data_IF_502422984806
#
_entry.id   IF_502422984806
#
_cell.length_a   1.000
_cell.length_b   1.000
_cell.length_c   1.000
_cell.angle_alpha   90.00
_cell.angle_beta   90.00
_cell.angle_gamma   90.00
#
_symmetry.space_group_name_H-M   'P 1'
#
loop_
_entity.id
_entity.type
_entity.pdbx_description
1 polymer ?
#
# COMPACT_ATOMS: atom_id res chain seq x y z
N UNK A 1 -5.67 -8.35 4.33
CA UNK A 1 -5.45 -7.95 2.97
C UNK A 1 -6.50 -8.13 2.17
N UNK A 2 -7.05 -6.90 1.16
CA UNK A 2 -7.83 -7.03 0.52
C UNK A 2 -7.55 -8.02 -0.79
N UNK A 3 -8.74 -9.07 -1.49
CA UNK A 3 -8.43 -9.44 -2.91
C UNK A 3 -7.92 -8.96 -3.98
N UNK A 4 -8.24 -7.68 -4.40
CA UNK A 4 -7.80 -6.93 -4.93
C UNK A 4 -6.11 -6.23 -4.67
N UNK A 5 -6.00 -5.88 -3.98
CA UNK A 5 -4.79 -5.65 -3.02
C UNK A 5 -3.68 -7.28 -2.94
N UNK A 6 -3.67 -7.78 -3.50
CA UNK A 6 -3.38 -9.39 -3.17
C UNK A 6 -3.08 -9.49 -5.17
N UNK A 7 -4.12 -8.98 -5.96
CA UNK A 7 -3.92 -9.07 -7.21
C UNK A 7 -2.75 -8.15 -7.47
N UNK A 8 -3.05 -6.69 -7.14
CA UNK A 8 -2.14 -5.57 -7.67
C UNK A 8 -0.64 -6.48 -6.93
N UNK A 9 -0.21 -6.55 -5.75
CA UNK A 9 0.87 -7.36 -5.29
C UNK A 9 1.61 -8.19 -5.84
N UNK A 10 1.22 -9.01 -6.40
CA UNK A 10 1.28 -10.69 -7.14
C UNK A 10 1.58 -9.84 -8.72
N UNK A 11 0.38 -8.71 -9.24
CA UNK A 11 1.01 -8.17 -10.22
C UNK A 11 2.81 -7.73 -10.36
N UNK A 12 2.69 -6.38 -9.18
CA UNK A 12 4.11 -5.53 -8.76
C UNK A 12 5.38 -7.24 -8.93
N UNK A 13 5.24 -8.21 -7.83
CA UNK A 13 6.01 -9.39 -7.63
C UNK A 13 6.25 -10.19 -9.15
N UNK A 14 5.37 -10.04 -10.28
CA UNK A 14 5.64 -10.67 -11.57
C UNK A 14 6.39 -9.58 -12.33
N UNK A 15 6.41 -8.24 -12.15
CA UNK A 15 6.98 -7.15 -12.91
C UNK A 15 8.63 -7.46 -12.23
N UNK A 16 8.67 -7.40 -11.00
CA UNK A 16 10.27 -7.57 -10.19
C UNK A 16 10.68 -8.96 -10.85
N UNK A 17 10.06 -10.34 -11.15
CA UNK A 17 10.60 -11.05 -11.57
C UNK A 17 11.46 -11.12 -12.83
N UNK A 18 10.64 -10.35 -13.44
CA UNK A 18 11.26 -9.94 -15.52
C UNK A 18 12.14 -9.20 -15.08
N UNK A 19 12.47 -8.04 -13.81
CA UNK A 19 13.77 -7.31 -14.19
C UNK A 19 14.27 -6.62 -12.67
N UNK A 20 14.66 -8.29 -11.98
CA UNK A 20 14.99 -7.89 -10.49
C UNK A 20 15.87 -6.92 -10.16
N UNK A 21 17.03 -6.29 -11.00
CA UNK A 21 18.12 -5.34 -11.12
C UNK A 21 17.22 -3.88 -11.24
N UNK A 22 15.54 -4.01 -11.85
CA UNK A 22 15.44 -2.32 -12.02
C UNK A 22 13.84 -2.35 -11.11
N UNK A 23 13.57 -3.31 -10.63
CA UNK A 23 12.04 -3.16 -10.03
C UNK A 23 12.30 -3.64 -8.67
N UNK A 24 11.92 -2.60 -7.63
CA UNK A 24 11.48 -2.79 -6.05
C UNK A 24 10.15 -2.69 -5.86
N UNK A 25 9.58 -3.34 -5.11
CA UNK A 25 8.25 -3.96 -4.63
C UNK A 25 7.95 -3.05 -3.45
N UNK A 26 7.67 -2.12 -3.15
CA UNK A 26 7.16 -1.29 -1.94
C UNK A 26 5.62 -1.37 -1.56
N UNK A 27 5.76 -1.82 -0.56
CA UNK A 27 4.29 -2.03 0.42
C UNK A 27 3.86 -1.07 1.09
N UNK A 28 2.53 -0.32 1.18
CA UNK A 28 1.71 0.77 1.25
C UNK A 28 0.69 0.79 2.10
N UNK A 29 0.44 0.96 2.88
CA UNK A 29 -0.54 0.62 4.26
C UNK A 29 -0.83 1.68 5.15
N UNK A 30 -2.32 1.90 5.31
CA UNK A 30 -2.76 3.33 6.07
C UNK A 30 -3.21 2.82 6.91
N UNK A 31 -2.99 2.74 8.54
CA UNK A 31 -3.81 2.56 9.59
C UNK A 31 -2.61 2.02 10.83
N UNK A 32 -3.50 1.05 11.98
CA UNK A 32 -2.64 1.51 12.89
C UNK A 32 -2.14 -0.75 13.00
N UNK A 33 -2.59 -1.23 13.89
CA UNK A 33 -2.37 -2.62 14.09
C UNK A 33 -2.37 -3.37 13.16
N UNK A 34 -3.94 -3.15 11.93
CA UNK A 34 -4.39 -3.81 11.21
C UNK A 34 -3.21 -3.69 9.98
N UNK A 35 -3.42 -2.75 9.87
CA UNK A 35 -2.27 -2.58 8.51
C UNK A 35 -0.54 -2.78 8.38
N UNK A 36 -0.21 -2.92 9.73
CA UNK A 36 1.05 -3.05 10.51
C UNK A 36 0.62 -5.38 9.69
N UNK A 37 -0.36 -5.92 10.64
CA UNK A 37 -0.23 -7.70 9.86
C UNK A 37 -0.39 -7.72 8.22
N UNK A 38 -1.05 -6.66 7.89
CA UNK A 38 -1.36 -6.70 6.15
C UNK A 38 0.06 -6.70 5.57
N UNK A 39 0.98 -5.41 5.84
CA UNK A 39 2.18 -5.39 5.79
C UNK A 39 2.97 -6.31 5.90
N UNK A 40 3.07 -6.99 7.22
CA UNK A 40 3.69 -8.41 7.14
C UNK A 40 3.58 -9.10 6.09
N UNK A 41 2.35 -9.64 5.96
CA UNK A 41 1.88 -10.33 4.67
C UNK A 41 2.44 -9.95 3.71
N UNK A 42 2.38 -8.67 2.94
CA UNK A 42 2.93 -8.19 1.98
C UNK A 42 4.59 -8.51 1.94
N UNK A 43 5.22 -8.41 2.81
CA UNK A 43 6.42 -8.53 3.32
C UNK A 43 7.12 -10.49 2.98
N UNK A 44 6.38 -11.30 3.44
CA UNK A 44 6.19 -12.43 3.86
C UNK A 44 5.96 -13.19 2.68
N UNK A 45 4.94 -12.46 1.81
CA UNK A 45 4.61 -12.78 0.25
C UNK A 45 5.60 -12.20 -0.82
N UNK A 46 6.35 -11.36 -0.30
CA UNK A 46 7.95 -11.26 -1.15
C UNK A 46 7.96 -9.97 -1.82
N UNK A 47 7.49 -8.80 -1.09
CA UNK A 47 7.65 -7.29 -1.20
C UNK A 47 8.94 -7.15 -0.62
N UNK A 48 9.94 -6.13 -0.87
CA UNK A 48 11.20 -5.95 -0.85
C UNK A 48 10.98 -5.07 0.82
N UNK A 49 10.25 -4.05 0.52
CA UNK A 49 9.95 -2.98 1.66
C UNK A 49 8.33 -3.04 2.05
N UNK A 50 8.44 -2.29 3.18
CA UNK A 50 6.85 -2.17 3.57
C UNK A 50 6.78 -0.56 4.71
N UNK A 51 6.01 0.57 4.05
CA UNK A 51 5.77 1.64 4.20
C UNK A 51 4.17 1.60 5.45
N UNK A 52 4.55 2.11 6.71
CA UNK A 52 3.36 2.10 7.28
C UNK A 52 2.92 3.59 7.36
N UNK A 53 1.70 4.10 7.16
CA UNK A 53 1.29 5.30 7.38
C UNK A 53 0.52 5.02 8.87
N UNK A 54 1.26 5.25 10.06
CA UNK A 54 0.60 5.23 11.37
C UNK A 54 -0.82 6.34 11.84
N UNK A 55 -1.89 5.81 11.89
CA UNK A 55 -3.05 7.15 12.08
C UNK A 55 -3.35 6.89 13.40
N UNK A 56 -2.59 6.24 14.35
CA UNK A 56 -2.79 6.44 15.89
C UNK A 56 -3.05 7.66 16.59
N UNK A 57 -2.62 8.77 15.78
CA UNK A 57 -2.71 9.78 16.87
C UNK A 57 -3.43 10.85 15.77
N UNK A 58 -4.21 10.05 14.66
CA UNK A 58 -5.04 11.04 13.60
C UNK A 58 -6.09 10.29 12.87
N UNK A 59 -6.81 9.32 13.62
CA UNK A 59 -8.05 8.47 12.97
C UNK A 59 -8.84 8.97 12.48
N UNK A 60 -9.10 10.06 12.38
CA UNK A 60 -9.86 11.04 10.99
C UNK A 60 -9.25 10.81 9.78
N UNK A 61 -7.92 10.38 9.85
CA UNK A 61 -7.79 10.36 8.02
C UNK A 61 -8.22 9.05 7.04
N UNK A 62 -8.17 8.09 8.04
CA UNK A 62 -9.32 6.39 7.33
C UNK A 62 -10.44 7.09 7.05
N UNK A 63 -11.07 8.14 7.45
CA UNK A 63 -12.72 8.38 7.06
C UNK A 63 -12.33 9.55 5.99
N UNK A 64 -11.37 9.95 5.69
CA UNK A 64 -11.60 11.43 4.93
C UNK A 64 -10.85 11.27 3.84
N UNK A 65 -11.07 10.97 2.42
CA UNK A 65 -10.32 10.30 1.37
C UNK A 65 -9.33 11.35 0.52
N UNK A 66 -9.70 12.86 1.28
CA UNK A 66 -8.82 13.45 0.47
C UNK A 66 -7.59 13.84 1.82
N UNK A 67 -7.65 13.36 2.96
CA UNK A 67 -6.71 13.53 3.54
C UNK A 67 -5.88 12.42 3.29
N UNK A 68 -6.38 11.24 3.61
CA UNK A 68 -5.93 9.90 2.86
C UNK A 68 -4.67 10.28 2.06
N UNK A 69 -5.42 10.99 0.52
CA UNK A 69 -4.99 10.93 -0.54
C UNK A 69 -3.41 12.06 -0.26
N UNK A 70 -3.94 13.30 0.43
CA UNK A 70 -2.90 14.35 0.65
C UNK A 70 -1.29 13.27 1.31
N UNK A 71 -2.15 12.78 2.63
CA UNK A 71 -0.96 11.95 3.11
C UNK A 71 -0.13 10.95 2.62
N UNK A 72 -0.92 10.28 1.49
CA UNK A 72 -0.40 9.35 0.37
C UNK A 72 0.86 10.11 -0.69
N UNK A 73 0.41 10.95 -0.97
CA UNK A 73 1.45 11.89 -1.84
C UNK A 73 2.48 12.60 -1.23
N UNK A 74 1.93 12.67 0.19
CA UNK A 74 3.38 12.83 0.97
C UNK A 74 4.72 12.00 1.69
N UNK A 75 4.18 10.62 1.58
CA UNK A 75 4.41 9.49 1.68
C UNK A 75 5.26 8.97 0.22
N UNK A 76 4.67 9.66 -1.52
CA UNK A 76 5.41 9.16 -1.98
C UNK A 76 6.25 9.94 -2.18
N UNK A 77 6.29 11.41 -1.71
CA UNK A 77 7.27 12.61 -2.26
C UNK A 77 8.25 11.49 -1.60
N UNK A 78 8.56 11.17 -0.36
CA UNK A 78 9.60 10.94 0.45
C UNK A 78 10.68 9.67 -0.01
N UNK A 79 9.65 8.75 -0.95
CA UNK A 79 9.43 7.16 -1.64
C UNK A 79 9.31 7.75 -2.79
N UNK A 80 9.40 8.60 -3.90
CA UNK A 80 9.52 7.83 -5.44
C UNK A 80 9.27 7.07 -5.85
N UNK A 81 7.71 6.62 -6.46
CA UNK A 81 7.61 5.96 -7.08
C UNK A 81 7.40 5.35 -8.25
N UNK A 82 8.08 4.45 -9.32
CA UNK A 82 7.50 4.84 -10.82
C UNK A 82 6.14 4.88 -11.63
N UNK A 83 5.51 3.80 -10.62
CA UNK A 83 4.01 3.07 -10.82
C UNK A 83 3.88 2.91 -9.40
N UNK A 84 2.14 3.20 -9.29
CA UNK A 84 1.70 2.79 -8.01
C UNK A 84 0.18 1.76 -8.64
N UNK A 85 0.32 0.78 -7.54
CA UNK A 85 -1.11 0.22 -7.88
C UNK A 85 -1.86 -0.01 -6.47
N UNK A 86 -2.88 0.36 -6.40
CA UNK A 86 -4.13 0.11 -5.87
C UNK A 86 -4.82 -0.88 -6.19
N UNK A 87 -5.69 -1.64 -4.95
CA UNK A 87 -6.81 -2.23 -5.32
C UNK A 87 -8.40 -1.39 -5.79
N UNK A 88 -9.17 -1.90 -6.60
CA UNK A 88 -10.09 -0.97 -6.59
C UNK A 88 -10.85 -0.34 -5.81
N UNK A 89 -11.35 -1.05 -4.88
CA UNK A 89 -12.05 -1.07 -4.05
C UNK A 89 -11.54 -1.53 -2.47
N UNK A 90 -12.00 -0.89 -1.31
CA UNK A 90 -11.21 -0.89 -0.12
C UNK A 90 -12.43 -2.00 0.71
N UNK A 91 -12.34 -2.88 0.90
CA UNK A 91 -13.11 -4.02 1.48
C UNK A 91 -13.71 -3.17 3.25
N UNK A 92 -13.35 -2.58 3.43
CA UNK A 92 -13.80 -1.97 4.81
C UNK A 92 -14.41 -0.90 4.79
N UNK A 93 -14.46 -0.19 3.97
CA UNK A 93 -14.95 1.36 3.81
C UNK A 93 -15.72 1.76 2.87
N UNK A 94 -15.59 0.44 1.66
CA UNK A 94 -16.42 0.32 0.25
C UNK A 94 -15.87 1.85 -0.62
N UNK A 95 -15.01 2.47 -0.46
CA UNK A 95 -14.28 3.31 -1.25
C UNK A 95 -13.46 2.81 -1.97
N UNK A 96 -13.57 3.31 -3.14
CA UNK A 96 -12.58 2.51 -4.68
C UNK A 96 -13.39 3.54 -5.43
N UNK A 97 -12.46 3.87 -6.99
CA UNK A 97 -12.50 4.44 -7.77
C UNK A 97 -14.30 4.74 -8.17
#
# INVERSE_FOLDING_TARGET
MNPDDRFALRMALRMRRRDPARVRVRAYGVGTLDAREILREALAAGADEAVQLDTASAPGVRHDPRLLAESMVAALREHPAQLVMCGEMAADTGQGS
#
